data_IF_328073076644
#
_entry.id   IF_328073076644
#
_cell.length_a   1.000
_cell.length_b   1.000
_cell.length_c   1.000
_cell.angle_alpha   90.00
_cell.angle_beta   90.00
_cell.angle_gamma   90.00
#
_symmetry.space_group_name_H-M   'P 1'
#
loop_
_entity.id
_entity.type
_entity.pdbx_description
1 polymer ?
#
# COMPACT_ATOMS: atom_id res chain seq x y z
N UNK A 1 -20.45 -11.26 12.63
CA UNK A 1 -20.61 -11.52 14.25
C UNK A 1 -19.39 -11.92 14.41
N UNK A 2 -18.62 -11.41 15.52
CA UNK A 2 -18.25 -11.85 16.51
C UNK A 2 -17.40 -10.97 17.53
N UNK A 3 -18.43 -10.36 18.51
CA UNK A 3 -17.95 -9.47 19.07
C UNK A 3 -16.49 -10.49 20.59
N UNK A 4 -14.49 -10.14 19.96
CA UNK A 4 -14.04 -10.08 20.92
C UNK A 4 -12.78 -8.86 20.93
N UNK A 5 -13.64 -8.47 21.80
CA UNK A 5 -12.58 -7.60 22.26
C UNK A 5 -11.41 -8.46 23.26
N UNK A 6 -10.16 -8.55 22.59
CA UNK A 6 -8.96 -9.18 23.23
C UNK A 6 -8.07 -7.93 23.08
N UNK A 7 -7.66 -7.00 23.61
CA UNK A 7 -6.71 -5.90 23.65
C UNK A 7 -5.54 -6.11 23.49
N UNK A 8 -4.85 -6.59 22.98
CA UNK A 8 -3.82 -7.08 22.22
C UNK A 8 -2.95 -6.00 21.81
N UNK A 9 -2.31 -5.32 23.23
CA UNK A 9 -1.37 -4.53 23.52
C UNK A 9 0.11 -5.11 22.97
N UNK A 10 0.63 -4.61 22.15
CA UNK A 10 2.19 -4.78 22.39
C UNK A 10 2.49 -3.81 23.24
N UNK A 11 3.72 -3.98 24.14
CA UNK A 11 3.61 -3.12 24.77
C UNK A 11 4.50 -1.93 24.55
N UNK A 12 5.31 -1.56 23.87
CA UNK A 12 6.12 -0.56 23.13
C UNK A 12 6.57 -0.85 22.13
N UNK A 13 6.90 0.73 21.40
CA UNK A 13 7.88 0.86 20.14
C UNK A 13 8.70 0.33 20.90
N UNK A 14 9.38 -0.52 20.42
CA UNK A 14 10.93 -1.04 21.47
C UNK A 14 11.66 -0.96 19.85
N UNK A 15 12.60 0.31 20.58
CA UNK A 15 13.94 0.89 20.16
C UNK A 15 15.09 -0.07 20.01
N UNK A 16 15.06 -1.25 19.86
CA UNK A 16 15.65 -2.08 19.12
C UNK A 16 17.07 -2.08 19.02
N UNK A 17 18.39 -1.97 20.65
CA UNK A 17 19.26 -1.50 20.18
C UNK A 17 20.41 -2.11 20.58
N UNK A 18 21.28 -2.71 19.52
CA UNK A 18 22.61 -3.71 19.85
C UNK A 18 23.04 -2.49 20.91
N UNK A 19 23.98 -3.10 21.45
CA UNK A 19 25.44 -2.77 22.20
C UNK A 19 26.61 -2.46 21.42
N UNK A 20 27.41 -1.98 21.34
CA UNK A 20 28.27 -1.23 20.78
C UNK A 20 29.64 -2.29 21.16
N UNK A 21 29.22 -2.85 22.19
CA UNK A 21 30.30 -3.07 22.66
C UNK A 21 30.13 -5.14 22.79
N UNK A 22 28.59 -5.89 22.10
CA UNK A 22 28.85 -6.56 22.67
C UNK A 22 29.73 -7.92 21.17
N UNK A 23 29.69 -8.88 21.74
CA UNK A 23 30.71 -10.07 20.81
C UNK A 23 29.80 -10.27 19.81
N UNK A 24 30.39 -10.86 19.43
CA UNK A 24 29.78 -11.68 17.55
C UNK A 24 28.52 -12.68 18.11
N UNK A 25 29.03 -13.29 19.29
CA UNK A 25 28.30 -14.40 19.65
C UNK A 25 27.29 -14.06 20.44
N UNK A 26 27.30 -12.68 21.33
CA UNK A 26 26.40 -11.76 22.26
C UNK A 26 25.44 -11.60 20.72
N UNK A 27 25.84 -10.92 19.73
CA UNK A 27 24.64 -10.50 18.61
C UNK A 27 23.93 -11.37 18.11
N UNK A 28 24.12 -12.58 18.04
CA UNK A 28 23.37 -13.88 17.11
C UNK A 28 22.30 -13.93 18.62
N UNK A 29 23.03 -14.49 19.32
CA UNK A 29 21.94 -14.60 20.46
C UNK A 29 20.94 -13.52 20.48
N UNK A 30 21.01 -12.10 20.88
CA UNK A 30 19.80 -10.81 20.83
C UNK A 30 19.29 -11.15 19.52
N UNK A 31 19.78 -11.22 18.45
CA UNK A 31 19.04 -11.45 17.27
C UNK A 31 17.96 -12.34 17.25
N UNK A 32 18.32 -13.50 17.75
CA UNK A 32 17.47 -14.91 17.67
C UNK A 32 16.52 -14.95 19.06
N UNK A 33 16.67 -14.29 20.15
CA UNK A 33 15.69 -13.59 20.92
C UNK A 33 14.41 -12.57 20.65
N UNK A 34 15.33 -11.68 19.79
CA UNK A 34 13.98 -11.03 18.98
C UNK A 34 13.53 -11.70 18.14
N UNK A 35 14.08 -12.84 17.59
CA UNK A 35 13.29 -13.37 16.48
C UNK A 35 12.22 -14.26 17.06
N UNK A 36 12.47 -14.79 18.36
CA UNK A 36 11.38 -15.55 18.78
C UNK A 36 10.28 -14.85 19.50
N UNK A 37 10.61 -13.62 19.50
CA UNK A 37 9.55 -12.25 20.40
C UNK A 37 8.70 -11.93 19.03
N UNK A 38 9.23 -11.54 17.98
CA UNK A 38 8.49 -11.64 16.92
C UNK A 38 7.85 -12.75 16.47
N UNK A 39 7.99 -13.87 16.58
CA UNK A 39 7.11 -14.87 15.70
C UNK A 39 5.94 -15.51 17.20
N UNK A 40 6.56 -15.26 18.44
CA UNK A 40 5.29 -14.78 19.71
C UNK A 40 4.18 -14.37 19.25
N UNK A 41 4.63 -12.64 18.90
CA UNK A 41 3.83 -11.63 18.74
C UNK A 41 2.64 -11.97 16.90
N UNK A 42 3.28 -12.49 16.04
CA UNK A 42 2.87 -12.84 14.83
C UNK A 42 1.80 -13.95 14.94
N UNK A 43 2.06 -14.68 15.95
CA UNK A 43 1.17 -15.91 15.90
C UNK A 43 0.17 -15.53 17.22
N UNK A 44 0.30 -14.34 18.10
CA UNK A 44 -0.91 -13.96 18.73
C UNK A 44 -1.87 -13.12 18.22
N UNK A 45 -1.29 -12.30 16.97
CA UNK A 45 -1.85 -11.81 15.94
C UNK A 45 -2.64 -12.81 14.68
N UNK A 46 -2.37 -14.19 14.53
CA UNK A 46 -2.97 -15.41 13.87
C UNK A 46 -4.09 -15.85 14.79
N UNK A 47 -4.09 -15.76 16.11
CA UNK A 47 -4.88 -15.93 17.08
C UNK A 47 -6.12 -15.48 17.16
N UNK A 48 -6.00 -13.47 16.91
CA UNK A 48 -6.85 -12.76 16.98
C UNK A 48 -7.62 -12.81 16.15
N UNK A 49 -6.85 -12.81 14.70
CA UNK A 49 -8.16 -13.13 13.50
C UNK A 49 -8.20 -14.52 13.11
N UNK A 50 -8.16 -15.31 13.81
CA UNK A 50 -8.53 -16.83 13.88
C UNK A 50 -8.50 -17.40 12.70
N UNK A 51 -7.04 -17.55 12.39
CA UNK A 51 -6.14 -17.83 10.88
C UNK A 51 -6.06 -19.27 11.62
N UNK A 52 -6.39 -20.10 11.18
CA UNK A 52 -6.23 -21.87 11.32
C UNK A 52 -4.03 -21.82 10.91
N UNK A 53 -3.71 -22.93 12.32
CA UNK A 53 -2.33 -22.93 11.70
C UNK A 53 -1.69 -24.09 10.45
N UNK A 54 -1.95 -23.46 9.43
CA UNK A 54 -1.60 -23.72 8.05
C UNK A 54 0.01 -23.16 7.83
N UNK A 55 0.69 -23.54 6.89
CA UNK A 55 1.78 -23.30 6.02
C UNK A 55 2.14 -21.83 5.53
N UNK A 56 0.72 -21.31 4.96
CA UNK A 56 0.48 -19.87 4.82
C UNK A 56 -0.26 -19.24 5.71
N UNK A 57 -0.47 -19.46 7.15
CA UNK A 57 -0.91 -18.58 8.22
C UNK A 57 -0.21 -17.34 7.99
N UNK A 58 0.70 -16.92 7.87
CA UNK A 58 1.30 -15.39 7.88
C UNK A 58 1.04 -14.76 6.68
N UNK A 59 0.92 -15.46 5.50
CA UNK A 59 0.52 -14.91 4.46
C UNK A 59 -1.19 -14.14 4.56
N UNK A 60 -1.95 -15.37 5.06
CA UNK A 60 -3.34 -15.22 5.34
C UNK A 60 -3.64 -13.76 6.58
N UNK A 61 -2.57 -13.67 7.25
CA UNK A 61 -2.37 -12.60 8.48
C UNK A 61 -2.28 -11.13 7.50
N UNK A 62 -1.30 -11.29 6.72
CA UNK A 62 -0.54 -9.83 5.80
C UNK A 62 -2.14 -9.39 5.06
N UNK A 63 -2.36 -10.34 4.44
CA UNK A 63 -3.83 -10.20 4.01
C UNK A 63 -4.77 -9.86 4.46
N UNK A 64 -5.31 -10.06 5.87
CA UNK A 64 -6.23 -9.87 6.53
C UNK A 64 -5.87 -8.29 7.42
N UNK A 65 -4.30 -7.80 7.76
CA UNK A 65 -4.00 -6.45 7.63
C UNK A 65 -4.19 -5.49 6.73
N UNK A 66 -3.65 -5.80 5.64
CA UNK A 66 -3.87 -4.92 4.74
C UNK A 66 -5.30 -4.78 4.06
N UNK A 67 -6.23 -5.66 4.57
CA UNK A 67 -7.60 -5.13 4.41
C UNK A 67 -7.99 -4.37 5.38
N UNK A 68 -7.43 -4.03 6.63
CA UNK A 68 -8.12 -3.50 7.70
C UNK A 68 -7.29 -2.27 7.53
N UNK A 69 -6.10 -1.99 7.17
CA UNK A 69 -4.88 -0.69 7.20
C UNK A 69 -5.58 -0.37 5.32
N UNK A 70 -5.88 -0.99 4.72
CA UNK A 70 -5.82 -0.21 3.48
C UNK A 70 -6.68 0.72 3.00
N UNK A 71 -6.12 1.87 2.65
CA UNK A 71 -6.56 3.86 3.00
C UNK A 71 -7.22 3.93 1.55
N UNK A 72 -8.65 4.29 2.30
CA UNK A 72 -9.81 4.89 1.53
C UNK A 72 -9.41 5.14 0.61
N UNK A 73 -9.90 4.83 -1.05
CA UNK A 73 -9.59 5.40 -2.04
C UNK A 73 -9.92 6.89 -2.37
N UNK A 74 -8.91 7.44 -2.27
CA UNK A 74 -9.46 9.04 -2.45
C UNK A 74 -9.78 9.59 -3.70
N UNK A 75 -11.44 9.48 -3.49
CA UNK A 75 -11.85 9.88 -4.06
C UNK A 75 -11.38 11.11 -5.60
N UNK A 76 -10.69 10.73 -6.92
CA UNK A 76 -10.26 10.91 -7.44
C UNK A 76 -10.99 12.42 -7.69
N UNK A 77 -10.31 13.39 -7.51
CA UNK A 77 -10.99 15.01 -7.41
C UNK A 77 -12.28 15.53 -8.19
N UNK A 78 -13.19 16.47 -7.47
CA UNK A 78 -13.84 17.15 -8.41
C UNK A 78 -13.80 16.81 -10.21
N UNK A 79 -15.00 16.05 -10.63
CA UNK A 79 -14.61 16.22 -12.25
C UNK A 79 -14.71 17.12 -13.27
N UNK A 80 -13.70 17.58 -13.38
CA UNK A 80 -13.80 18.67 -14.27
C UNK A 80 -14.47 18.77 -15.24
N UNK A 81 -15.43 19.71 -15.01
CA UNK A 81 -16.68 20.24 -16.11
C UNK A 81 -16.20 20.27 -17.11
N UNK A 82 -16.48 19.63 -18.08
CA UNK A 82 -15.92 20.22 -19.73
C UNK A 82 -16.87 21.03 -19.96
N UNK A 83 -16.47 22.26 -19.84
CA UNK A 83 -17.03 23.39 -20.69
C UNK A 83 -16.54 23.55 -22.24
N UNK A 84 -17.01 24.32 -22.49
CA UNK A 84 -16.48 24.74 -23.99
C UNK A 84 -14.83 25.10 -23.80
N UNK A 85 -15.01 25.97 -23.00
CA UNK A 85 -13.15 26.62 -22.92
C UNK A 85 -12.83 25.60 -22.41
N UNK A 86 -12.64 24.21 -21.80
CA UNK A 86 -11.86 23.06 -21.49
C UNK A 86 -11.71 22.25 -22.74
N UNK A 87 -12.69 22.28 -23.69
CA UNK A 87 -12.38 21.71 -24.94
C UNK A 87 -11.62 22.27 -25.89
N UNK A 88 -11.81 24.11 -25.73
CA UNK A 88 -10.92 24.67 -26.77
C UNK A 88 -9.67 24.50 -26.29
N UNK A 89 -9.37 24.69 -25.50
CA UNK A 89 -7.89 24.36 -24.73
C UNK A 89 -7.16 23.02 -24.57
N UNK A 90 -8.19 22.20 -24.82
CA UNK A 90 -7.62 20.78 -25.21
C UNK A 90 -6.91 20.58 -26.43
N UNK A 91 -8.25 21.48 -27.85
CA UNK A 91 -8.02 21.23 -29.35
C UNK A 91 -6.86 21.93 -28.85
N UNK A 92 -6.57 22.86 -28.74
CA UNK A 92 -5.23 23.71 -28.94
C UNK A 92 -4.18 23.13 -29.04
N UNK A 93 -4.01 22.47 -27.55
CA UNK A 93 -2.76 21.83 -27.01
C UNK A 93 -2.53 20.27 -27.93
N UNK A 94 -3.72 19.82 -28.45
CA UNK A 94 -3.53 18.81 -29.39
C UNK A 94 -2.77 18.93 -30.48
N UNK A 95 -3.26 20.53 -31.30
CA UNK A 95 -3.00 21.00 -32.53
C UNK A 95 -1.70 21.45 -32.36
N UNK A 96 -0.92 21.81 -31.49
CA UNK A 96 0.08 22.52 -30.76
C UNK A 96 1.15 21.25 -30.71
N UNK A 97 0.94 20.15 -30.18
CA UNK A 97 1.76 18.93 -30.00
C UNK A 97 1.96 17.65 -31.54
N UNK A 98 0.59 17.69 -32.26
CA UNK A 98 0.81 17.67 -33.46
C UNK A 98 1.38 18.50 -34.37
N UNK A 99 1.54 19.47 -34.61
CA UNK A 99 2.57 20.78 -34.89
C UNK A 99 3.88 20.90 -34.52
N UNK A 100 4.46 20.10 -33.30
CA UNK A 100 5.41 19.98 -32.94
C UNK A 100 6.38 18.92 -33.28
N UNK A 101 6.27 18.04 -34.20
CA UNK A 101 6.94 16.36 -34.16
C UNK A 101 6.58 15.48 -33.00
N UNK A 102 5.46 15.54 -32.47
CA UNK A 102 4.56 14.43 -31.95
C UNK A 102 4.66 13.42 -32.04
N UNK A 103 5.00 12.32 -32.00
CA UNK A 103 5.03 10.82 -32.62
C UNK A 103 3.69 10.64 -32.76
N UNK A 104 2.96 9.90 -33.46
CA UNK A 104 1.50 9.66 -33.52
C UNK A 104 0.80 8.51 -32.67
N UNK A 105 2.28 8.04 -31.77
CA UNK A 105 2.38 6.86 -30.89
C UNK A 105 1.74 7.72 -29.72
N UNK A 106 2.32 8.76 -29.16
CA UNK A 106 2.22 9.47 -27.86
C UNK A 106 0.77 10.40 -27.89
N UNK A 107 0.30 10.91 -28.86
CA UNK A 107 -1.04 11.48 -28.95
C UNK A 107 -1.95 10.37 -28.95
N UNK A 108 -2.30 9.11 -29.66
CA UNK A 108 -2.74 8.22 -29.45
C UNK A 108 -3.12 6.86 -27.69
N UNK A 109 -1.70 7.64 -27.23
CA UNK A 109 -1.56 6.81 -25.93
C UNK A 109 -2.49 8.07 -24.91
N UNK A 110 -2.11 9.27 -25.35
CA UNK A 110 -2.69 10.59 -24.62
C UNK A 110 -4.02 10.11 -24.47
N UNK A 111 -4.98 10.42 -26.04
CA UNK A 111 -6.26 10.15 -26.18
C UNK A 111 -6.70 9.06 -25.61
N UNK A 112 -5.68 7.71 -25.39
CA UNK A 112 -6.51 5.90 -25.12
C UNK A 112 -7.01 6.70 -23.00
N UNK A 113 -5.70 7.04 -22.83
CA UNK A 113 -5.58 7.46 -21.14
C UNK A 113 -6.91 8.32 -20.81
N UNK A 114 -7.30 9.72 -21.67
CA UNK A 114 -8.27 10.08 -21.66
C UNK A 114 -9.44 9.54 -21.67
N UNK A 115 -10.05 8.93 -22.63
CA UNK A 115 -11.46 8.05 -23.02
C UNK A 115 -11.55 6.90 -21.83
N UNK A 116 -10.45 6.31 -21.29
CA UNK A 116 -10.54 5.53 -20.54
C UNK A 116 -10.91 5.71 -18.87
N UNK A 117 -10.18 7.14 -18.55
CA UNK A 117 -10.55 7.59 -17.09
C UNK A 117 -11.62 8.34 -17.87
N UNK A 118 -11.86 8.82 -18.28
CA UNK A 118 -13.55 9.76 -18.51
C UNK A 118 -14.29 9.40 -19.58
N UNK A 119 -14.98 8.28 -20.02
CA UNK A 119 -15.76 7.90 -21.37
C UNK A 119 -16.51 9.16 -21.51
N UNK A 120 -17.31 9.57 -20.50
CA UNK A 120 -18.46 10.61 -20.52
C UNK A 120 -18.59 11.66 -19.31
#
# INVERSE_FOLDING_TARGET
>A
MSNKNHNIRFAHEETRKMGLLLSDDGKIEKINEWAIEDRNKLEALCDYYGISDTSEKFYELSLALARDFLPEKKKRGVKTKWTELVQAVLVAEVDRLVSKEGTDRDLLWAFRQLSETSPW
#
